data_IF_148148806363
#
_entry.id   IF_148148806363
#
_cell.length_a   1.000
_cell.length_b   1.000
_cell.length_c   1.000
_cell.angle_alpha   90.00
_cell.angle_beta   90.00
_cell.angle_gamma   90.00
#
_symmetry.space_group_name_H-M   'P 1'
#
loop_
_entity.id
_entity.type
_entity.pdbx_description
1 polymer ?
#
# COMPACT_ATOMS: atom_id res chain seq x y z
N UNK A 1 -1.50 -2.35 -69.01
CA UNK A 1 -0.91 -2.56 -67.74
C UNK A 1 0.02 -1.30 -67.21
N UNK A 2 -0.81 -0.70 -66.21
CA UNK A 2 -0.34 0.86 -65.90
C UNK A 2 0.75 0.25 -64.90
N UNK A 3 1.70 0.98 -64.56
CA UNK A 3 2.90 0.54 -63.63
C UNK A 3 2.64 1.54 -62.85
N UNK A 4 2.06 1.27 -61.71
CA UNK A 4 2.09 2.02 -60.61
C UNK A 4 3.26 2.29 -60.09
N UNK A 5 4.02 3.21 -59.87
CA UNK A 5 5.72 3.41 -59.38
C UNK A 5 5.22 3.34 -58.13
N UNK A 6 6.52 2.57 -57.64
CA UNK A 6 7.41 2.46 -56.27
C UNK A 6 6.93 3.23 -55.15
N UNK A 7 6.98 4.59 -55.63
CA UNK A 7 7.39 6.00 -54.98
C UNK A 7 5.96 6.29 -54.73
N UNK A 8 4.89 6.09 -55.02
CA UNK A 8 3.50 6.42 -54.92
C UNK A 8 2.60 5.23 -53.58
N UNK A 9 3.20 4.26 -53.64
CA UNK A 9 2.82 3.32 -53.03
C UNK A 9 3.58 3.77 -51.60
N UNK A 10 4.99 3.87 -51.46
CA UNK A 10 5.44 4.68 -50.08
C UNK A 10 4.93 5.98 -49.60
N UNK A 11 4.69 6.57 -50.30
CA UNK A 11 3.95 7.93 -49.70
C UNK A 11 2.81 7.49 -49.45
N UNK A 12 1.71 6.51 -50.11
CA UNK A 12 0.50 6.07 -49.69
C UNK A 12 0.81 5.38 -48.02
N UNK A 13 1.77 4.70 -47.78
CA UNK A 13 2.22 3.75 -46.73
C UNK A 13 2.13 4.58 -45.63
N UNK A 14 3.30 5.66 -45.83
CA UNK A 14 3.55 6.82 -44.94
C UNK A 14 2.70 7.91 -44.70
N UNK A 15 1.95 8.34 -45.17
CA UNK A 15 0.63 9.27 -45.15
C UNK A 15 -0.32 8.37 -43.80
N UNK A 16 -0.29 7.20 -44.32
CA UNK A 16 -1.35 6.06 -43.39
C UNK A 16 -0.69 5.66 -42.29
N UNK A 17 0.75 5.89 -42.02
CA UNK A 17 1.16 5.66 -40.54
C UNK A 17 1.00 6.96 -40.09
N UNK A 18 1.75 8.38 -40.56
CA UNK A 18 1.40 9.48 -40.10
C UNK A 18 -0.24 9.87 -39.32
N UNK A 19 -1.22 9.41 -40.24
CA UNK A 19 -2.55 9.23 -39.71
C UNK A 19 -3.01 8.67 -38.70
N UNK A 20 -2.45 7.51 -38.86
CA UNK A 20 -2.55 6.49 -37.63
C UNK A 20 -2.12 6.70 -36.18
N UNK A 21 -0.96 7.46 -36.17
CA UNK A 21 -0.16 7.92 -35.01
C UNK A 21 -0.33 9.46 -35.05
N UNK A 22 -1.18 9.75 -35.60
CA UNK A 22 -1.95 11.20 -35.04
C UNK A 22 -3.50 10.93 -34.22
N UNK A 23 -4.41 10.01 -35.46
CA UNK A 23 -5.05 9.36 -34.70
C UNK A 23 -5.34 8.39 -33.49
N UNK A 24 -3.72 8.12 -32.62
CA UNK A 24 -3.78 7.25 -31.54
C UNK A 24 -3.03 9.13 -31.00
N UNK A 25 -2.54 9.86 -31.10
CA UNK A 25 -2.43 10.89 -30.62
C UNK A 25 -3.73 11.93 -29.83
N UNK A 26 -5.07 11.49 -30.99
CA UNK A 26 -6.17 12.36 -30.51
C UNK A 26 -7.48 11.77 -29.67
N UNK A 27 -6.78 10.25 -29.29
CA UNK A 27 -7.60 9.14 -29.10
C UNK A 27 -7.28 8.94 -27.63
N UNK A 28 -6.44 10.29 -26.78
CA UNK A 28 -6.87 9.69 -25.72
C UNK A 28 -8.40 9.94 -24.91
N UNK A 29 -8.62 8.42 -24.30
CA UNK A 29 -10.17 8.21 -23.91
C UNK A 29 -10.24 9.07 -22.64
N UNK A 30 -12.20 9.45 -22.64
CA UNK A 30 -11.89 10.29 -21.65
C UNK A 30 -11.50 9.71 -19.90
N UNK A 31 -11.50 8.12 -20.27
CA UNK A 31 -10.81 7.57 -18.67
C UNK A 31 -9.35 7.59 -18.63
N UNK A 32 -8.80 7.90 -19.60
CA UNK A 32 -6.90 8.06 -19.92
C UNK A 32 -6.58 9.15 -19.06
N UNK A 33 -7.72 10.69 -19.74
CA UNK A 33 -7.56 11.69 -19.09
C UNK A 33 -7.70 11.86 -17.98
N UNK A 34 -9.23 11.42 -17.33
CA UNK A 34 -8.82 11.32 -15.91
C UNK A 34 -7.74 10.29 -15.00
N UNK A 35 -7.00 9.53 -15.44
CA UNK A 35 -6.40 8.38 -14.96
C UNK A 35 -4.99 9.50 -14.77
N UNK A 36 -5.02 9.72 -15.96
CA UNK A 36 -3.68 10.66 -15.92
C UNK A 36 -3.49 12.30 -15.16
N UNK A 37 -4.80 12.98 -15.04
CA UNK A 37 -5.37 13.90 -14.17
C UNK A 37 -5.32 13.46 -12.44
N UNK A 38 -5.49 11.60 -12.03
CA UNK A 38 -5.21 11.59 -10.75
C UNK A 38 -3.86 11.33 -10.66
N UNK A 39 -3.03 11.31 -11.79
CA UNK A 39 -1.62 10.67 -11.20
C UNK A 39 -0.75 11.86 -11.24
N UNK A 40 -0.92 12.82 -11.92
CA UNK A 40 -0.62 14.50 -11.97
C UNK A 40 -0.76 15.41 -10.71
N UNK A 41 -1.78 14.88 -10.20
CA UNK A 41 -2.15 15.48 -9.06
C UNK A 41 -1.96 14.62 -7.87
N UNK A 42 -1.47 13.45 -7.83
CA UNK A 42 -0.92 12.72 -6.48
C UNK A 42 -2.21 12.03 -5.57
N UNK A 43 -3.06 12.30 -6.37
CA UNK A 43 -4.60 11.70 -6.01
C UNK A 43 -4.56 10.09 -5.10
N UNK A 44 -3.65 9.63 -5.66
CA UNK A 44 -2.92 8.08 -5.42
C UNK A 44 -2.54 8.33 -3.52
N UNK A 45 -1.56 8.95 -3.92
CA UNK A 45 -0.60 9.17 -2.69
C UNK A 45 -1.46 9.72 -1.52
N UNK A 46 -2.32 11.16 -1.76
CA UNK A 46 -3.12 11.71 -0.56
C UNK A 46 -3.52 10.35 -0.17
N UNK A 47 -4.71 10.34 -0.66
CA UNK A 47 -5.86 8.73 0.04
C UNK A 47 -5.10 7.63 0.15
N UNK A 48 -3.59 7.49 -0.07
CA UNK A 48 -3.03 6.17 0.61
C UNK A 48 -2.25 6.85 1.48
N UNK A 49 -2.04 7.64 1.73
CA UNK A 49 -1.14 8.38 2.78
C UNK A 49 -2.35 8.70 4.18
N UNK A 50 -3.10 9.29 4.05
CA UNK A 50 -4.22 9.93 4.77
C UNK A 50 -4.68 8.74 5.41
N UNK A 51 -4.83 7.49 5.04
CA UNK A 51 -5.89 6.20 4.74
C UNK A 51 -5.08 5.26 5.78
N UNK A 52 -3.75 5.44 5.64
CA UNK A 52 -2.59 4.58 6.39
C UNK A 52 -2.24 5.79 8.05
N UNK A 53 -2.26 6.47 7.70
CA UNK A 53 -2.47 7.65 8.72
C UNK A 53 -3.21 7.36 10.16
N UNK A 54 -4.50 7.53 9.23
CA UNK A 54 -5.89 7.21 10.18
C UNK A 54 -6.03 6.19 10.91
N UNK A 55 -5.15 5.20 10.33
CA UNK A 55 -5.69 3.66 10.16
C UNK A 55 -4.54 3.25 11.37
N UNK A 56 -3.22 3.76 11.43
CA UNK A 56 -2.04 3.22 12.29
C UNK A 56 -2.34 4.09 13.69
N UNK A 57 -2.75 5.49 13.30
CA UNK A 57 -3.29 5.85 14.59
C UNK A 57 -4.54 5.55 15.52
N UNK A 58 -5.57 5.38 14.51
CA UNK A 58 -6.36 4.53 15.79
C UNK A 58 -6.33 3.36 15.92
N UNK A 59 -5.71 2.32 15.38
CA UNK A 59 -5.52 1.00 16.01
C UNK A 59 -4.52 0.78 16.75
N UNK A 60 -3.31 2.10 16.60
CA UNK A 60 -2.34 2.21 17.59
C UNK A 60 -2.83 2.23 18.77
N UNK A 61 -3.58 4.01 19.24
CA UNK A 61 -4.66 4.06 20.29
C UNK A 61 -5.22 3.43 20.95
N UNK A 62 -5.92 2.10 20.08
CA UNK A 62 -7.13 1.52 20.49
C UNK A 62 -6.34 -0.02 21.01
N UNK A 63 -4.94 -0.05 20.71
CA UNK A 63 -3.96 -1.42 21.32
C UNK A 63 -3.89 -0.91 23.15
N UNK A 64 -3.66 0.40 22.73
CA UNK A 64 -3.07 0.82 24.10
C UNK A 64 -4.58 1.22 25.31
N UNK A 65 -5.51 0.34 24.70
CA UNK A 65 -6.75 0.14 25.87
C UNK A 65 -6.99 -1.23 26.06
N UNK A 66 -7.48 -1.16 27.12
CA UNK A 66 -7.68 -2.95 27.91
C UNK A 66 -8.20 -3.53 26.82
N UNK A 67 -9.25 -3.11 25.98
CA UNK A 67 -10.34 -3.80 25.40
C UNK A 67 -9.69 -4.50 24.14
N UNK A 68 -8.66 -3.30 23.59
CA UNK A 68 -7.81 -3.22 22.27
C UNK A 68 -6.34 -4.47 23.10
N UNK A 69 -6.16 -4.28 23.84
CA UNK A 69 -4.86 -5.48 24.29
C UNK A 69 -5.65 -6.70 24.18
N UNK A 70 -6.80 -7.15 24.72
CA UNK A 70 -7.10 -8.51 24.83
C UNK A 70 -7.76 -9.27 23.69
N UNK A 71 -8.26 -8.18 22.78
CA UNK A 71 -8.71 -8.38 21.24
C UNK A 71 -7.53 -9.15 20.61
N UNK A 72 -6.24 -8.34 20.74
CA UNK A 72 -5.08 -8.90 19.55
C UNK A 72 -4.29 -10.18 20.93
N UNK A 73 -4.93 -10.68 21.67
CA UNK A 73 -4.29 -11.76 22.57
C UNK A 73 -3.93 -12.87 21.45
N UNK A 74 -5.07 -13.44 21.18
CA UNK A 74 -4.74 -14.47 20.10
C UNK A 74 -4.15 -14.34 19.13
N UNK A 75 -4.11 -13.59 18.50
CA UNK A 75 -3.38 -12.96 16.70
C UNK A 75 -1.97 -13.20 17.21
N UNK A 76 -1.51 -12.41 18.72
CA UNK A 76 -0.11 -12.35 18.73
C UNK A 76 0.25 -13.78 19.21
N UNK A 77 -0.71 -14.51 19.93
CA UNK A 77 -0.24 -15.77 20.37
C UNK A 77 0.08 -16.52 19.35
N UNK A 78 -0.72 -16.75 18.75
CA UNK A 78 -0.62 -17.91 17.31
C UNK A 78 0.51 -17.18 16.54
N UNK A 79 0.87 -16.15 15.83
CA UNK A 79 1.94 -15.60 15.34
C UNK A 79 2.95 -16.21 15.29
N UNK A 80 3.60 -16.60 14.23
CA UNK A 80 4.45 -17.56 13.84
C UNK A 80 6.22 -16.61 13.96
N UNK A 81 5.91 -15.45 14.47
CA UNK A 81 6.69 -14.26 14.36
C UNK A 81 6.98 -13.61 15.30
N UNK A 82 6.04 -13.53 16.15
CA UNK A 82 6.14 -12.24 17.15
C UNK A 82 5.11 -13.29 18.28
N UNK A 83 5.00 -15.11 18.19
CA UNK A 83 4.19 -15.49 19.54
C UNK A 83 5.30 -15.27 20.72
N UNK A 84 6.64 -15.06 21.17
CA UNK A 84 6.96 -14.83 22.32
C UNK A 84 6.94 -13.24 22.53
N UNK A 85 6.44 -12.44 22.42
CA UNK A 85 6.38 -10.70 22.40
C UNK A 85 5.32 -10.77 23.72
N UNK A 86 4.31 -11.71 23.73
CA UNK A 86 3.61 -11.22 25.05
C UNK A 86 4.17 -12.19 26.41
N UNK A 87 4.95 -13.34 26.01
CA UNK A 87 5.42 -14.01 27.42
C UNK A 87 6.56 -13.28 27.59
N UNK A 88 7.10 -12.47 26.94
CA UNK A 88 7.69 -11.22 27.35
C UNK A 88 7.71 -10.80 28.07
N UNK A 89 6.81 -9.57 27.61
CA UNK A 89 6.37 -8.02 27.99
C UNK A 89 4.53 -8.43 28.70
N UNK A 90 4.45 -9.67 28.63
CA UNK A 90 2.72 -9.37 29.37
C UNK A 90 1.98 -9.00 27.93
N UNK A 91 0.64 -9.47 28.25
CA UNK A 91 -0.41 -8.78 27.16
C UNK A 91 -0.50 -6.84 26.75
N UNK A 92 -0.53 -6.55 28.09
CA UNK A 92 -1.10 -5.50 28.49
C UNK A 92 0.07 -4.43 28.09
N UNK A 93 1.35 -4.81 28.49
CA UNK A 93 2.61 -3.83 28.43
C UNK A 93 2.99 -4.38 26.71
N UNK A 94 2.81 -5.43 25.96
CA UNK A 94 3.10 -6.16 24.92
C UNK A 94 2.32 -5.20 23.59
N UNK A 95 1.26 -4.98 24.18
CA UNK A 95 0.08 -4.45 23.12
C UNK A 95 0.34 -2.67 23.16
N UNK A 96 0.51 -1.90 24.34
CA UNK A 96 1.13 -0.63 24.63
C UNK A 96 2.50 -0.41 23.64
N UNK A 97 3.41 -1.68 23.28
CA UNK A 97 4.73 -1.23 22.36
C UNK A 97 4.04 -1.00 21.08
N UNK A 98 3.29 -2.42 21.19
CA UNK A 98 2.83 -2.77 19.09
C UNK A 98 1.82 -1.17 18.78
N UNK A 99 1.33 -0.65 19.95
CA UNK A 99 0.49 0.66 20.07
C UNK A 99 1.12 1.73 19.21
N UNK A 100 2.39 2.02 20.51
CA UNK A 100 2.76 2.59 20.40
C UNK A 100 4.15 2.97 19.00
N UNK A 101 4.32 1.29 18.55
CA UNK A 101 5.23 1.40 16.97
C UNK A 101 4.00 2.04 16.27
N UNK A 102 2.72 1.58 16.22
CA UNK A 102 1.75 1.95 14.69
C UNK A 102 2.04 3.65 14.84
N UNK A 103 1.65 4.17 16.10
CA UNK A 103 1.71 5.88 15.94
C UNK A 103 2.79 5.96 15.85
N UNK A 104 4.10 5.85 16.28
CA UNK A 104 5.63 5.88 15.53
C UNK A 104 5.74 6.10 13.81
N UNK A 105 5.09 4.86 13.57
CA UNK A 105 5.02 4.72 11.80
C UNK A 105 3.86 6.21 11.22
N UNK A 106 2.91 6.00 11.87
CA UNK A 106 1.84 7.47 11.91
C UNK A 106 2.81 8.38 11.62
N UNK A 107 2.91 9.21 12.84
CA UNK A 107 3.68 10.21 12.74
C UNK A 107 5.16 10.27 11.83
N UNK A 108 6.11 9.61 11.67
CA UNK A 108 6.95 9.32 10.80
C UNK A 108 6.17 9.61 9.39
N UNK A 109 5.61 8.96 9.10
CA UNK A 109 4.83 9.23 7.53
C UNK A 109 4.39 10.42 7.65
N UNK A 110 3.52 11.16 8.52
CA UNK A 110 2.93 12.79 8.75
C UNK A 110 4.72 13.87 8.15
N UNK A 111 5.55 13.00 8.94
CA UNK A 111 6.57 13.72 8.99
C UNK A 111 7.64 13.99 7.45
N UNK A 112 6.80 12.92 6.98
CA UNK A 112 7.45 12.24 5.02
C UNK A 112 7.07 13.35 4.42
N UNK A 113 5.58 14.29 4.87
CA UNK A 113 5.02 15.49 3.47
C UNK A 113 6.46 16.68 3.60
N UNK A 114 7.47 16.52 4.89
CA UNK A 114 8.13 17.61 4.97
C UNK A 114 9.42 17.02 4.76
N UNK A 115 9.95 15.56 5.54
CA UNK A 115 11.46 15.34 4.95
C UNK A 115 11.32 14.36 5.07
N UNK A 116 10.78 13.84 3.40
CA UNK A 116 10.49 12.61 2.16
C UNK A 116 11.54 11.35 3.59
N UNK A 117 12.71 11.37 4.00
CA UNK A 117 13.59 10.22 4.61
C UNK A 117 12.83 9.53 5.83
N UNK A 118 11.93 10.93 6.36
CA UNK A 118 11.21 10.12 7.60
C UNK A 118 10.00 9.45 7.00
N UNK A 119 9.66 9.62 5.96
CA UNK A 119 8.69 8.95 5.50
C UNK A 119 9.13 7.72 5.24
N UNK A 120 9.55 7.73 4.72
CA UNK A 120 10.70 5.97 4.25
C UNK A 120 10.59 5.10 5.28
N UNK A 121 11.34 5.59 6.41
CA UNK A 121 11.40 5.46 7.97
C UNK A 121 9.94 4.72 8.41
N UNK A 122 9.20 5.63 8.46
CA UNK A 122 7.72 4.85 8.71
C UNK A 122 6.96 3.91 8.28
N UNK A 123 7.21 4.09 6.49
CA UNK A 123 6.94 3.18 5.63
C UNK A 123 7.64 1.62 5.51
N UNK A 124 8.42 1.84 6.34
CA UNK A 124 9.49 0.71 6.64
C UNK A 124 8.93 0.21 7.55
N UNK A 125 8.45 0.90 8.51
CA UNK A 125 8.13 0.25 10.47
C UNK A 125 6.64 0.03 9.86
N UNK A 126 5.95 0.35 8.85
CA UNK A 126 4.30 -0.03 8.74
C UNK A 126 4.82 -1.70 7.61
N UNK A 127 5.33 -1.34 6.72
CA UNK A 127 5.83 -2.42 6.04
C UNK A 127 5.81 -3.96 7.00
N UNK A 128 7.14 -3.53 8.02
CA UNK A 128 7.02 -4.87 9.23
C UNK A 128 6.21 -5.10 9.58
N UNK A 129 5.51 -4.35 10.24
CA UNK A 129 4.13 -5.06 11.07
C UNK A 129 3.18 -5.38 10.33
N UNK A 130 2.69 -4.78 9.16
CA UNK A 130 1.77 -5.39 7.93
C UNK A 130 2.39 -6.41 7.58
N UNK A 131 3.15 -6.94 7.72
CA UNK A 131 4.09 -8.33 6.99
C UNK A 131 3.96 -8.99 8.29
N UNK A 132 4.03 -9.00 9.59
CA UNK A 132 4.06 -9.35 10.45
C UNK A 132 2.53 -9.92 10.45
N UNK A 133 1.61 -8.77 10.65
CA UNK A 133 -0.13 -9.10 10.85
C UNK A 133 -0.37 -9.77 9.52
N UNK A 134 -0.02 -9.90 8.52
CA UNK A 134 -0.46 -10.72 7.14
C UNK A 134 -0.49 -12.26 7.70
N UNK A 135 1.00 -12.68 8.32
CA UNK A 135 1.18 -14.10 8.37
C UNK A 135 0.08 -14.50 9.39
N UNK A 136 -0.64 -13.83 10.36
CA UNK A 136 -1.21 -14.36 11.14
C UNK A 136 -3.19 -14.80 10.45
N UNK A 137 -2.93 -14.03 9.37
CA UNK A 137 -4.36 -14.82 8.23
C UNK A 137 -4.49 -15.99 7.98
N UNK A 138 -3.19 -16.92 8.08
CA UNK A 138 -3.10 -18.24 8.13
C UNK A 138 -2.60 -19.09 9.60
N UNK A 139 -2.15 -18.48 10.09
CA UNK A 139 -1.99 -18.92 11.64
C UNK A 139 -2.91 -18.79 12.67
N UNK A 140 -3.92 -17.55 12.85
CA UNK A 140 -4.72 -17.84 14.23
C UNK A 140 -5.73 -19.24 13.62
N UNK A 141 -6.34 -19.46 14.59
CA UNK A 141 -7.33 -20.44 14.84
C UNK A 141 -8.92 -19.27 14.29
N UNK A 142 -9.77 -19.93 13.40
CA UNK A 142 -11.17 -19.13 13.44
C UNK A 142 -11.09 -17.74 12.12
N UNK A 143 -9.95 -17.86 11.72
CA UNK A 143 -9.77 -16.75 10.48
C UNK A 143 -10.87 -17.45 9.27
N UNK A 144 -10.80 -18.92 9.26
CA UNK A 144 -11.85 -19.31 8.22
C UNK A 144 -12.59 -20.18 8.98
N UNK A 145 -13.85 -20.52 7.86
CA UNK A 145 -14.77 -21.53 8.94
C UNK A 145 -15.47 -22.37 7.51
N UNK A 146 -15.90 -23.23 7.52
CA UNK A 146 -16.41 -24.39 6.74
C UNK A 146 -17.95 -23.95 6.29
N UNK A 147 -18.36 -24.02 5.39
CA UNK A 147 -20.04 -23.84 5.16
C UNK A 147 -19.68 -24.64 3.50
N UNK A 148 -21.22 -25.66 3.84
CA UNK A 148 -21.30 -26.74 2.57
C UNK A 148 -20.12 -27.25 2.31
N UNK A 149 -18.87 -27.47 3.00
CA UNK A 149 -17.46 -28.09 2.57
C UNK A 149 -16.54 -27.47 1.71
N UNK A 150 -16.43 -25.96 1.81
CA UNK A 150 -15.84 -25.52 1.34
C UNK A 150 -15.47 -24.10 2.40
N UNK A 151 -14.24 -23.70 2.83
CA UNK A 151 -13.68 -22.90 3.52
C UNK A 151 -13.86 -21.08 3.32
N UNK A 152 -14.50 -20.15 3.50
CA UNK A 152 -14.92 -18.63 3.66
C UNK A 152 -14.14 -18.30 4.62
N UNK A 153 -13.84 -17.01 4.49
CA UNK A 153 -12.67 -15.98 5.64
C UNK A 153 -14.05 -15.90 6.52
N UNK A 154 -14.12 -15.81 7.81
CA UNK A 154 -14.80 -15.37 8.75
C UNK A 154 -14.68 -13.53 9.25
N UNK A 155 -15.00 -13.07 9.85
CA UNK A 155 -15.16 -11.61 10.20
C UNK A 155 -13.50 -11.52 10.42
N UNK A 156 -13.05 -11.98 11.67
CA UNK A 156 -11.74 -12.13 12.23
C UNK A 156 -10.42 -12.47 10.68
N UNK A 157 -11.05 -13.22 9.87
CA UNK A 157 -9.73 -13.65 9.01
C UNK A 157 -10.01 -12.24 7.48
N UNK A 158 -11.51 -12.42 7.72
CA UNK A 158 -11.33 -10.69 6.78
C UNK A 158 -10.90 -9.14 7.31
N UNK A 159 -11.24 -9.27 8.46
CA UNK A 159 -10.36 -8.06 9.33
C UNK A 159 -8.79 -7.94 9.16
N UNK A 160 -8.40 -9.39 9.53
CA UNK A 160 -6.67 -9.64 9.11
C UNK A 160 -6.14 -9.67 8.03
N UNK A 161 -6.82 -9.54 6.54
CA UNK A 161 -6.54 -9.87 5.11
C UNK A 161 -6.33 -8.12 4.98
N UNK A 162 -7.64 -7.84 5.39
CA UNK A 162 -7.15 -5.81 4.88
C UNK A 162 -5.50 -5.77 5.47
N UNK A 163 -4.62 -6.31 6.32
CA UNK A 163 -3.59 -6.04 6.31
C UNK A 163 -2.05 -6.46 5.55
N UNK A 164 -2.80 -7.20 4.29
CA UNK A 164 -1.97 -7.86 2.94
C UNK A 164 -2.27 -6.34 2.37
N UNK A 165 -3.21 -5.77 2.29
CA UNK A 165 -3.91 -4.62 1.46
C UNK A 165 -2.53 -3.50 1.96
N UNK A 166 -2.91 -3.13 3.30
CA UNK A 166 -2.05 -2.43 4.05
C UNK A 166 -0.44 -2.05 4.20
N UNK A 167 -0.14 -3.61 3.85
CA UNK A 167 1.14 -3.88 3.41
C UNK A 167 1.90 -3.73 2.10
N UNK A 168 1.33 -3.80 0.78
CA UNK A 168 1.34 -3.07 -0.62
C UNK A 168 0.90 -1.34 -0.10
N UNK A 169 0.24 -1.00 0.68
CA UNK A 169 -0.08 0.79 0.90
C UNK A 169 1.27 0.91 1.37
N UNK A 170 1.96 0.25 2.25
CA UNK A 170 3.52 0.47 2.44
C UNK A 170 4.51 0.75 2.01
N UNK A 171 4.34 -0.32 1.04
CA UNK A 171 5.65 -0.19 0.17
C UNK A 171 5.24 0.78 -1.05
N UNK A 172 4.38 1.05 -1.26
CA UNK A 172 3.93 1.94 -2.08
C UNK A 172 4.18 3.79 -1.49
N UNK A 173 3.93 3.83 -0.51
CA UNK A 173 4.92 4.94 0.48
C UNK A 173 6.20 4.96 0.59
N UNK A 174 7.10 3.98 0.64
CA UNK A 174 7.94 3.84 1.04
C UNK A 174 8.66 4.32 -0.66
N UNK A 175 8.08 3.90 -1.79
CA UNK A 175 8.62 4.02 -3.08
C UNK A 175 8.38 5.29 -3.44
N UNK A 176 7.42 6.25 -2.47
CA UNK A 176 7.06 7.39 -3.18
C UNK A 176 7.77 8.64 -2.20
N UNK A 177 7.95 8.01 -1.18
CA UNK A 177 9.11 8.87 0.16
C UNK A 177 10.18 9.10 -0.98
N UNK A 178 10.79 7.63 -1.38
CA UNK A 178 12.21 7.44 -2.26
C UNK A 178 12.28 8.39 -3.01
N UNK A 179 11.37 8.37 -4.14
CA UNK A 179 11.81 9.42 -5.17
C UNK A 179 11.68 10.37 -4.96
N UNK A 180 10.77 10.92 -3.97
CA UNK A 180 10.87 12.30 -2.99
C UNK A 180 12.29 12.77 -2.60
N UNK A 181 12.62 11.66 -1.76
CA UNK A 181 14.10 11.93 -1.31
C UNK A 181 15.30 12.46 -2.17
N UNK A 182 15.51 11.30 -3.14
CA UNK A 182 16.45 11.53 -4.55
C UNK A 182 15.93 12.96 -5.28
N UNK A 183 15.05 13.10 -5.41
CA UNK A 183 14.65 14.68 -6.23
C UNK A 183 15.09 15.84 -5.16
N UNK A 184 15.62 15.51 -4.35
CA UNK A 184 15.84 16.39 -3.20
C UNK A 184 16.82 16.64 -3.51
N UNK A 185 17.59 15.72 -3.26
CA UNK A 185 19.14 15.85 -3.21
C UNK A 185 20.17 15.95 -4.47
N UNK A 186 19.40 15.61 -5.16
CA UNK A 186 19.79 16.18 -6.76
C UNK A 186 19.59 17.38 -6.81
N UNK A 187 18.88 18.21 -6.58
CA UNK A 187 18.31 20.00 -6.30
C UNK A 187 19.11 20.59 -5.08
N UNK A 188 20.30 20.04 -4.52
CA UNK A 188 20.82 20.37 -3.42
C UNK A 188 22.19 20.37 -3.93
N UNK A 189 23.13 19.65 -4.79
CA UNK A 189 24.33 19.53 -5.17
C UNK A 189 23.90 20.69 -6.90
#
# INVERSE_FOLDING_TARGET
MSRVTSGQAINAEQQDLVSSAELSKKAKSTLTKLAAWTSDRNIPFLITSIGMIVMLLWAGAYKMTAPGAEGIIPLVSNSPLIWWHFKVFGPYIGSDIIGLTEITAAILIIAGYVKPKAGIVGGFIGTLMFFITSTMVISTPGTTVPVHGIRYMSFLGLFLFKDVISLGACFYLVSYFGRKAILRENKSE
#
